data_IF_667726027802
#
_entry.id   IF_667726027802
#
_cell.length_a   1.000
_cell.length_b   1.000
_cell.length_c   1.000
_cell.angle_alpha   90.00
_cell.angle_beta   90.00
_cell.angle_gamma   90.00
#
_symmetry.space_group_name_H-M   'P 1'
#
loop_
_entity.id
_entity.type
_entity.pdbx_description
1 polymer ?
#
# COMPACT_ATOMS: atom_id res chain seq x y z
N UNK A 1 23.80 -0.17 19.46
CA UNK A 1 24.14 -0.70 18.33
C UNK A 1 23.44 -0.59 17.41
N UNK A 2 23.71 0.08 16.25
CA UNK A 2 23.07 0.54 14.94
C UNK A 2 22.51 -0.48 14.15
N UNK A 3 21.61 -0.76 13.76
CA UNK A 3 20.75 -1.91 12.48
C UNK A 3 22.29 -2.68 11.40
N UNK A 4 23.27 -1.80 11.13
CA UNK A 4 23.85 -2.83 10.70
C UNK A 4 24.77 -3.10 10.80
N UNK A 5 25.02 -2.99 11.67
CA UNK A 5 26.33 -3.65 12.72
C UNK A 5 25.49 -5.05 13.16
N UNK A 6 24.07 -4.95 13.68
CA UNK A 6 23.19 -6.07 14.47
C UNK A 6 23.54 -6.92 13.27
N UNK A 7 23.08 -6.83 11.79
CA UNK A 7 22.69 -7.04 10.63
C UNK A 7 24.21 -8.10 10.11
N UNK A 8 25.50 -7.41 10.45
CA UNK A 8 26.37 -8.03 10.17
C UNK A 8 26.79 -8.98 10.93
N UNK A 9 26.68 -8.76 12.54
CA UNK A 9 27.08 -9.73 13.76
C UNK A 9 26.37 -10.81 13.69
N UNK A 10 24.86 -10.81 13.36
CA UNK A 10 24.12 -12.13 13.07
C UNK A 10 24.66 -12.67 12.12
N UNK A 11 25.17 -12.09 10.40
CA UNK A 11 25.72 -13.14 9.52
C UNK A 11 26.95 -13.82 10.20
N UNK A 12 27.88 -13.44 11.14
CA UNK A 12 29.13 -14.00 11.09
C UNK A 12 28.92 -15.07 12.29
N UNK A 13 27.74 -14.45 13.32
CA UNK A 13 26.93 -15.44 14.27
C UNK A 13 26.39 -16.65 13.36
N UNK A 14 26.03 -17.03 12.14
CA UNK A 14 25.74 -17.69 11.31
C UNK A 14 26.77 -18.62 10.77
N UNK A 15 27.82 -18.06 10.61
CA UNK A 15 29.04 -18.26 10.09
C UNK A 15 29.00 -18.28 8.61
N UNK A 16 28.19 -17.16 7.83
CA UNK A 16 28.30 -16.57 6.60
C UNK A 16 29.35 -15.82 6.31
N UNK A 17 30.67 -15.91 5.28
CA UNK A 17 31.50 -15.09 4.64
C UNK A 17 30.03 -14.04 3.48
N UNK A 18 30.83 -12.77 3.54
CA UNK A 18 29.86 -11.39 2.69
C UNK A 18 29.42 -12.08 1.35
N UNK A 19 30.52 -13.65 0.87
CA UNK A 19 30.30 -13.55 -0.54
C UNK A 19 29.41 -15.02 -0.52
N UNK A 20 29.04 -15.45 0.58
CA UNK A 20 28.41 -17.07 0.75
C UNK A 20 26.82 -16.20 1.18
N UNK A 21 26.92 -15.34 1.81
CA UNK A 21 25.78 -14.46 2.22
C UNK A 21 24.84 -13.49 1.38
N UNK A 22 25.60 -13.31 0.38
CA UNK A 22 24.89 -12.71 -0.88
C UNK A 22 24.70 -13.35 -2.17
N UNK A 23 25.42 -14.38 -2.29
CA UNK A 23 24.91 -15.55 -3.03
C UNK A 23 23.60 -15.78 -2.71
N UNK A 24 23.62 -16.38 -1.28
CA UNK A 24 22.08 -17.17 -0.58
C UNK A 24 21.06 -15.72 -0.57
N UNK A 25 21.46 -14.24 -0.61
CA UNK A 25 20.09 -13.24 -0.72
C UNK A 25 20.05 -12.92 -1.88
N UNK A 26 20.96 -13.10 -3.02
CA UNK A 26 20.75 -12.60 -4.44
C UNK A 26 20.86 -11.53 -4.28
N UNK A 27 21.82 -11.15 -3.68
CA UNK A 27 22.80 -9.43 -3.72
C UNK A 27 24.00 -9.80 -3.73
N UNK A 28 24.87 -8.69 -4.23
CA UNK A 28 26.66 -8.50 -4.78
C UNK A 28 26.98 -8.66 -3.54
N UNK A 29 28.27 -9.35 -2.94
CA UNK A 29 28.73 -9.19 -2.16
C UNK A 29 29.55 -7.82 -1.82
N UNK A 30 29.60 -7.10 -2.90
CA UNK A 30 29.80 -5.38 -2.49
C UNK A 30 28.28 -4.66 -2.05
N UNK A 31 27.22 -5.38 -2.83
CA UNK A 31 26.07 -4.84 -1.65
C UNK A 31 25.83 -5.15 -0.39
N UNK A 32 26.18 -6.42 0.05
CA UNK A 32 26.42 -6.85 1.75
C UNK A 32 27.10 -5.68 2.50
N UNK A 33 28.13 -5.45 1.84
CA UNK A 33 29.35 -4.64 2.37
C UNK A 33 28.44 -3.28 2.53
N UNK A 34 27.92 -2.69 1.67
CA UNK A 34 27.22 -1.43 1.42
C UNK A 34 26.30 -1.11 2.53
N UNK A 35 25.33 -2.27 2.90
CA UNK A 35 24.41 -2.48 3.87
C UNK A 35 25.08 -2.46 5.40
N UNK A 36 26.36 -3.53 6.02
CA UNK A 36 26.61 -3.29 6.37
C UNK A 36 27.62 -2.46 7.33
N UNK A 37 28.45 -1.66 5.94
CA UNK A 37 28.83 -0.74 6.22
C UNK A 37 27.95 0.78 6.47
N UNK A 38 26.55 1.02 6.37
CA UNK A 38 25.42 2.06 6.17
C UNK A 38 25.79 3.11 5.29
N UNK A 39 26.70 2.51 4.17
CA UNK A 39 26.89 3.24 2.87
C UNK A 39 25.45 3.36 2.18
N UNK A 40 24.43 2.44 2.66
CA UNK A 40 23.34 1.59 2.09
C UNK A 40 22.64 1.50 2.72
N UNK A 41 21.19 2.43 2.65
CA UNK A 41 20.11 1.97 4.22
C UNK A 41 19.13 0.50 3.76
N UNK A 42 18.58 -0.49 4.97
CA UNK A 42 18.14 -1.08 4.63
C UNK A 42 16.59 -1.07 3.92
N UNK A 43 16.06 0.31 4.44
CA UNK A 43 14.86 0.56 4.13
C UNK A 43 14.25 0.66 2.70
N UNK A 44 15.73 0.89 1.98
CA UNK A 44 15.76 0.58 0.36
C UNK A 44 16.10 -0.16 -0.25
N UNK A 45 15.64 -1.54 0.30
CA UNK A 45 16.04 -2.63 -0.03
C UNK A 45 14.89 -3.09 -1.28
N UNK A 46 14.40 -3.38 -1.92
CA UNK A 46 13.42 -4.48 -2.00
C UNK A 46 12.99 -5.48 -1.22
N UNK A 47 12.28 -5.28 -1.50
CA UNK A 47 10.83 -6.12 -0.33
C UNK A 47 10.88 -7.96 -0.29
N UNK A 48 10.97 -8.57 -1.42
CA UNK A 48 12.16 -9.63 -1.77
C UNK A 48 13.41 -10.20 -1.22
N UNK A 49 13.98 -9.23 -1.65
CA UNK A 49 15.72 -9.15 -1.04
C UNK A 49 15.76 -9.05 0.65
N UNK A 50 14.90 -8.42 0.91
CA UNK A 50 14.70 -7.80 2.54
C UNK A 50 14.68 -9.02 3.29
N UNK A 51 13.72 -9.43 2.73
CA UNK A 51 12.84 -10.78 3.65
C UNK A 51 13.49 -12.02 3.40
N UNK A 52 14.26 -12.47 1.98
CA UNK A 52 15.43 -13.29 1.93
C UNK A 52 16.33 -13.33 2.97
N UNK A 53 17.04 -12.24 3.16
CA UNK A 53 18.38 -11.78 3.79
C UNK A 53 17.63 -12.03 5.45
N UNK A 54 17.04 -11.57 5.58
CA UNK A 54 16.29 -11.67 7.12
C UNK A 54 15.69 -12.96 7.22
N UNK A 55 15.11 -13.49 6.49
CA UNK A 55 15.19 -15.15 7.10
C UNK A 55 16.43 -16.01 7.01
N UNK A 56 17.15 -15.48 6.36
CA UNK A 56 18.78 -16.88 6.38
C UNK A 56 19.38 -16.00 8.13
N UNK A 57 18.60 -15.16 8.49
CA UNK A 57 19.83 -14.51 9.13
C UNK A 57 18.22 -14.99 11.23
N UNK A 58 17.60 -15.62 10.90
CA UNK A 58 16.39 -15.75 12.01
C UNK A 58 16.18 -14.59 11.97
N UNK A 59 15.36 -13.19 11.44
CA UNK A 59 15.48 -12.18 11.74
C UNK A 59 13.97 -11.46 11.21
N UNK A 60 13.09 -11.44 12.36
CA UNK A 60 11.82 -11.12 11.81
C UNK A 60 11.73 -9.26 11.28
N UNK A 61 11.21 -9.21 10.22
CA UNK A 61 11.57 -8.13 9.13
C UNK A 61 10.74 -6.89 10.25
N UNK A 62 9.39 -7.08 10.50
CA UNK A 62 8.48 -5.78 11.63
C UNK A 62 9.83 -5.38 12.70
N UNK A 63 10.03 -5.95 13.44
CA UNK A 63 10.69 -6.30 14.46
C UNK A 63 12.19 -5.63 14.60
N UNK A 64 12.86 -5.71 13.43
CA UNK A 64 13.91 -4.47 13.36
C UNK A 64 13.52 -3.52 12.80
N UNK A 65 12.90 -3.39 12.09
CA UNK A 65 12.64 -2.00 11.29
C UNK A 65 12.16 -1.04 12.32
N UNK A 66 11.17 -1.63 13.38
CA UNK A 66 10.53 -0.68 14.57
C UNK A 66 11.93 -0.64 15.24
N UNK A 67 12.74 -1.36 15.43
CA UNK A 67 13.57 -1.14 16.99
C UNK A 67 14.81 -0.35 16.39
N UNK A 68 15.21 -0.23 15.08
CA UNK A 68 16.56 0.10 14.49
C UNK A 68 15.47 1.02 13.71
N UNK A 69 14.90 1.58 13.28
CA UNK A 69 14.20 2.66 12.46
C UNK A 69 13.15 3.55 12.82
N UNK A 70 12.41 3.16 13.57
CA UNK A 70 10.99 4.06 14.23
C UNK A 70 10.38 4.08 13.06
N UNK A 71 9.90 3.49 12.42
CA UNK A 71 8.74 3.31 11.29
C UNK A 71 7.99 3.44 12.61
N UNK A 72 6.57 2.67 12.90
CA UNK A 72 5.57 3.07 13.78
C UNK A 72 5.95 4.35 14.54
N UNK A 73 6.30 4.56 15.06
CA UNK A 73 7.10 5.72 15.43
C UNK A 73 6.31 7.12 14.39
N UNK A 74 6.84 7.06 13.46
CA UNK A 74 7.32 7.89 12.89
C UNK A 74 5.62 7.71 11.79
N UNK A 75 5.37 6.60 11.46
CA UNK A 75 3.91 6.78 11.03
C UNK A 75 2.90 7.01 11.78
N UNK A 76 2.77 7.05 13.32
CA UNK A 76 1.69 7.55 14.22
C UNK A 76 1.80 8.40 14.04
N UNK A 77 2.82 9.38 13.97
CA UNK A 77 2.74 10.75 14.09
C UNK A 77 2.21 11.10 12.86
N UNK A 78 2.60 10.92 11.72
CA UNK A 78 1.98 10.99 10.20
C UNK A 78 0.85 11.03 9.87
N UNK A 79 0.12 10.23 11.22
CA UNK A 79 -1.13 9.49 10.68
C UNK A 79 -2.12 10.73 11.62
N UNK A 80 -1.37 10.74 12.74
CA UNK A 80 -2.41 11.72 13.76
C UNK A 80 -1.75 13.12 12.94
N UNK A 81 -0.82 13.71 12.68
CA UNK A 81 -0.90 15.18 11.97
C UNK A 81 -2.08 14.79 10.30
N UNK A 82 -2.02 13.79 9.94
CA UNK A 82 -2.85 13.52 8.55
C UNK A 82 -4.10 14.07 8.84
N UNK A 83 -4.41 13.13 10.04
CA UNK A 83 -6.17 13.57 10.75
C UNK A 83 -6.13 14.53 11.25
N UNK A 84 -5.72 15.37 11.76
CA UNK A 84 -5.63 16.62 12.59
C UNK A 84 -5.89 17.95 11.25
N UNK A 85 -4.92 17.54 10.16
CA UNK A 85 -5.36 18.39 8.81
C UNK A 85 -6.66 17.82 8.35
N UNK A 86 -7.45 16.83 7.87
CA UNK A 86 -7.98 16.45 7.33
C UNK A 86 -9.05 15.57 8.74
N UNK A 87 -9.88 16.96 9.06
CA UNK A 87 -11.05 16.34 10.30
C UNK A 87 -12.08 16.05 9.11
N UNK A 88 -12.61 14.89 9.36
CA UNK A 88 -13.39 13.70 8.66
C UNK A 88 -14.81 14.35 9.46
N UNK A 89 -15.35 15.43 8.46
CA UNK A 89 -16.56 16.08 8.80
C UNK A 89 -17.76 15.37 8.09
N UNK A 90 -17.29 14.46 6.96
CA UNK A 90 -18.38 13.36 6.76
C UNK A 90 -18.07 11.58 7.08
N UNK A 91 -19.63 11.27 7.59
CA UNK A 91 -19.52 10.26 7.58
C UNK A 91 -19.09 9.21 6.24
N UNK A 92 -17.71 9.35 5.77
CA UNK A 92 -16.70 8.75 4.68
C UNK A 92 -17.42 7.39 4.17
N UNK A 93 -17.35 6.62 5.58
CA UNK A 93 -17.95 5.32 5.31
C UNK A 93 -18.96 4.85 4.95
N UNK A 94 -19.90 5.64 5.36
CA UNK A 94 -21.52 5.82 5.00
C UNK A 94 -21.79 5.91 3.58
N UNK A 95 -21.37 7.40 3.01
CA UNK A 95 -20.94 7.80 1.57
C UNK A 95 -20.53 6.72 0.79
N UNK A 96 -19.16 5.88 1.35
CA UNK A 96 -18.60 4.97 0.03
C UNK A 96 -19.57 3.60 0.26
N UNK A 97 -20.28 3.54 1.25
CA UNK A 97 -21.39 2.07 0.97
C UNK A 97 -22.46 2.77 0.32
N UNK A 98 -23.15 3.90 0.40
CA UNK A 98 -23.82 4.08 -0.39
C UNK A 98 -23.67 4.04 -1.74
N UNK A 99 -22.24 4.76 -2.36
CA UNK A 99 -21.93 4.82 -3.67
C UNK A 99 -21.50 2.95 -3.90
N UNK A 100 -21.04 2.25 -3.61
CA UNK A 100 -20.90 0.82 -3.93
C UNK A 100 -22.42 0.28 -4.02
N UNK A 101 -23.42 0.61 -3.18
CA UNK A 101 -24.70 0.15 -3.38
C UNK A 101 -25.69 0.33 -4.41
N UNK A 102 -25.45 1.64 -4.49
CA UNK A 102 -26.01 2.57 -6.13
C UNK A 102 -24.86 2.17 -7.57
N UNK A 103 -23.85 1.71 -7.43
CA UNK A 103 -22.94 0.87 -8.36
C UNK A 103 -23.30 -0.95 -8.80
N UNK A 104 -23.56 -1.34 -7.73
CA UNK A 104 -24.20 -2.74 -7.78
C UNK A 104 -25.44 -3.00 -7.84
N UNK A 105 -25.93 -1.91 -7.59
CA UNK A 105 -28.08 -1.67 -8.60
C UNK A 105 -28.11 -1.05 -9.64
N UNK A 106 -26.97 -0.18 -10.38
CA UNK A 106 -27.07 -0.23 -11.91
C UNK A 106 -26.05 -1.55 -12.53
N UNK A 107 -25.68 -2.29 -12.19
CA UNK A 107 -25.11 -3.56 -12.34
C UNK A 107 -26.14 -4.47 -12.51
N UNK A 108 -26.81 -4.32 -11.85
CA UNK A 108 -28.01 -5.42 -11.69
C UNK A 108 -28.77 -5.81 -12.51
N UNK A 109 -29.49 -4.35 -12.89
CA UNK A 109 -30.45 -4.17 -14.17
C UNK A 109 -29.73 -4.23 -15.17
N UNK A 110 -28.52 -4.69 -15.59
CA UNK A 110 -28.03 -4.44 -17.27
C UNK A 110 -27.62 -3.89 -18.00
N UNK A 111 -27.36 -2.60 -17.55
CA UNK A 111 -27.36 -1.03 -18.02
C UNK A 111 -26.07 -1.16 -17.90
N UNK A 112 -25.16 -1.51 -17.53
CA UNK A 112 -23.27 -1.28 -17.38
C UNK A 112 -22.43 -2.54 -17.27
N UNK A 113 -21.97 -3.08 -18.19
CA UNK A 113 -21.27 -4.23 -18.94
C UNK A 113 -19.69 -3.63 -18.53
N UNK A 114 -18.54 -4.54 -18.36
CA UNK A 114 -17.37 -4.31 -17.78
C UNK A 114 -16.72 -3.41 -18.96
N UNK A 115 -17.18 -3.91 -20.16
CA UNK A 115 -16.45 -3.16 -21.67
C UNK A 115 -17.09 -1.51 -21.35
N UNK A 116 -18.09 -1.09 -20.79
CA UNK A 116 -18.59 0.40 -20.38
C UNK A 116 -18.48 0.77 -19.36
N UNK A 117 -17.01 1.25 -18.89
CA UNK A 117 -16.83 1.69 -17.71
C UNK A 117 -16.84 3.79 -18.41
N UNK A 118 -16.49 3.76 -19.40
CA UNK A 118 -16.60 5.48 -19.19
C UNK A 118 -17.94 5.71 -19.15
N UNK A 119 -18.98 5.04 -19.30
CA UNK A 119 -20.67 5.31 -19.55
C UNK A 119 -21.07 4.88 -17.51
N UNK A 120 -20.41 4.18 -17.04
CA UNK A 120 -20.63 3.96 -15.21
C UNK A 120 -19.53 5.44 -15.05
N UNK A 121 -18.87 6.05 -15.32
CA UNK A 121 -18.26 7.64 -14.95
C UNK A 121 -19.07 8.33 -15.26
N UNK A 122 -19.85 8.47 -16.46
CA UNK A 122 -20.78 9.42 -16.72
C UNK A 122 -22.56 9.29 -16.50
N UNK A 123 -22.71 8.01 -16.10
CA UNK A 123 -23.53 7.69 -15.28
C UNK A 123 -23.74 8.29 -13.53
N UNK A 124 -22.43 7.94 -12.75
CA UNK A 124 -22.28 8.33 -11.89
C UNK A 124 -21.66 9.86 -11.49
N UNK A 125 -21.29 10.48 -12.71
CA UNK A 125 -21.28 11.70 -12.81
C UNK A 125 -22.49 12.18 -12.88
N UNK A 126 -23.39 12.13 -13.62
CA UNK A 126 -24.36 12.72 -13.58
C UNK A 126 -25.79 12.34 -12.43
N UNK A 127 -25.13 11.20 -12.33
CA UNK A 127 -26.28 11.04 -10.63
C UNK A 127 -25.93 11.34 -9.39
N UNK A 128 -24.70 12.36 -9.37
CA UNK A 128 -23.96 13.01 -8.40
C UNK A 128 -24.44 14.44 -8.56
N UNK A 129 -23.89 15.08 -10.03
CA UNK A 129 -24.92 16.25 -10.14
C UNK A 129 -25.55 17.00 -10.40
N UNK A 130 -26.92 16.07 -10.25
CA UNK A 130 -28.26 16.03 -10.66
C UNK A 130 -28.82 15.69 -9.29
N UNK A 131 -28.28 15.29 -8.52
CA UNK A 131 -28.86 14.81 -6.85
C UNK A 131 -27.90 14.69 -6.06
N UNK A 132 -26.93 16.15 -5.61
CA UNK A 132 -26.11 16.63 -4.31
C UNK A 132 -26.28 16.50 -2.64
N UNK A 133 -27.71 16.78 -3.26
CA UNK A 133 -28.62 16.43 -1.77
C UNK A 133 -29.01 15.23 -1.14
N UNK A 134 -29.29 14.64 -1.96
CA UNK A 134 -29.62 13.34 -1.16
C UNK A 134 -28.72 11.67 -1.30
N UNK A 135 -27.55 13.10 -1.32
CA UNK A 135 -25.88 11.80 -0.96
C UNK A 135 -25.60 11.69 0.75
N UNK A 136 -25.50 13.06 1.03
CA UNK A 136 -25.67 13.41 2.56
C UNK A 136 -26.16 14.39 3.14
N UNK A 137 -26.56 13.85 3.96
CA UNK A 137 -27.85 14.57 4.75
C UNK A 137 -27.50 16.27 4.84
N UNK A 138 -27.69 16.98 4.31
CA UNK A 138 -27.75 18.45 4.41
C UNK A 138 -26.95 19.07 3.84
N UNK A 139 -25.23 18.25 3.78
CA UNK A 139 -24.26 19.34 3.23
C UNK A 139 -23.93 19.00 1.29
N UNK A 140 -23.91 19.96 0.90
CA UNK A 140 -23.68 20.11 -0.68
C UNK A 140 -21.83 19.43 -1.00
N UNK A 141 -21.72 18.59 -1.81
CA UNK A 141 -20.36 18.18 -1.95
C UNK A 141 -20.17 19.12 -3.26
N UNK A 142 -18.78 19.57 -2.77
CA UNK A 142 -18.22 20.38 -3.73
C UNK A 142 -17.55 19.82 -4.73
N UNK A 143 -16.66 20.38 -5.72
CA UNK A 143 -16.14 19.84 -7.00
C UNK A 143 -14.54 19.18 -6.04
N UNK A 144 -14.32 19.89 -5.12
CA UNK A 144 -12.92 19.30 -4.43
C UNK A 144 -13.22 18.28 -3.63
N UNK A 145 -14.67 17.63 -3.09
CA UNK A 145 -14.65 16.53 -2.25
C UNK A 145 -15.04 15.59 -3.74
N UNK A 146 -15.35 16.12 -4.63
CA UNK A 146 -15.77 14.96 -5.35
C UNK A 146 -14.46 14.78 -6.04
N UNK A 147 -13.65 15.34 -6.43
CA UNK A 147 -12.46 14.82 -6.85
C UNK A 147 -11.95 14.14 -5.76
N UNK A 148 -11.52 14.80 -4.33
CA UNK A 148 -10.55 13.93 -3.11
C UNK A 148 -11.55 12.81 -2.73
N UNK A 149 -12.51 12.56 -2.68
CA UNK A 149 -13.62 11.57 -2.09
C UNK A 149 -13.75 10.43 -3.21
N UNK A 150 -14.64 10.91 -4.34
CA UNK A 150 -15.61 10.38 -5.66
C UNK A 150 -14.96 9.69 -6.44
N UNK A 151 -13.78 10.49 -7.00
CA UNK A 151 -12.66 10.02 -8.07
C UNK A 151 -11.92 8.57 -7.83
N UNK A 152 -11.24 8.84 -6.31
CA UNK A 152 -10.69 7.37 -6.32
C UNK A 152 -11.46 6.17 -5.93
N UNK A 153 -13.10 6.43 -5.24
CA UNK A 153 -13.87 5.13 -5.04
C UNK A 153 -14.19 4.80 -6.46
N UNK A 154 -14.27 5.56 -7.77
CA UNK A 154 -14.48 5.25 -8.94
C UNK A 154 -13.61 4.59 -9.65
N UNK A 155 -12.02 5.19 -9.22
CA UNK A 155 -10.89 4.32 -9.63
C UNK A 155 -11.00 3.05 -9.08
N UNK A 156 -11.52 2.86 -7.83
CA UNK A 156 -11.52 1.28 -7.51
C UNK A 156 -12.07 0.78 -7.87
N UNK A 157 -13.69 0.81 -8.38
CA UNK A 157 -14.70 0.18 -8.83
C UNK A 157 -14.33 0.00 -10.49
N UNK A 158 -13.46 1.02 -11.11
CA UNK A 158 -12.67 0.74 -12.02
C UNK A 158 -11.78 -0.82 -12.30
N UNK A 159 -10.86 -0.68 -11.15
CA UNK A 159 -9.61 -1.34 -11.17
C UNK A 159 -10.49 -2.92 -10.41
N UNK A 160 -11.95 -3.34 -9.81
CA UNK A 160 -12.24 -4.17 -9.44
C UNK A 160 -13.46 -4.81 -10.71
N UNK A 161 -13.41 -3.83 -11.46
CA UNK A 161 -14.20 -4.41 -12.85
C UNK A 161 -14.02 -4.86 -13.82
N UNK A 162 -12.29 -4.94 -14.36
CA UNK A 162 -11.23 -4.73 -15.38
C UNK A 162 -10.57 -5.59 -14.95
N UNK A 163 -10.03 -6.49 -13.96
CA UNK A 163 -8.74 -7.37 -13.38
C UNK A 163 -8.98 -7.11 -12.35
N UNK A 164 -9.58 -7.65 -11.26
CA UNK A 164 -8.92 -8.20 -9.99
C UNK A 164 -7.28 -8.55 -10.55
N UNK A 165 -6.40 -7.52 -9.98
CA UNK A 165 -5.10 -7.91 -10.32
C UNK A 165 -4.41 -9.53 -9.60
N UNK A 166 -4.24 -10.96 -10.07
CA UNK A 166 -4.53 -12.22 -9.89
C UNK A 166 -3.21 -12.16 -8.82
N UNK A 167 -2.50 -10.98 -8.79
CA UNK A 167 -1.31 -11.11 -7.47
C UNK A 167 -2.85 -10.62 -6.30
N UNK A 168 -2.55 -11.93 -5.38
CA UNK A 168 -2.95 -11.87 -4.10
C UNK A 168 -2.44 -10.49 -2.95
N UNK A 169 -1.19 -10.02 -3.44
CA UNK A 169 -1.06 -8.56 -2.59
C UNK A 169 -1.92 -7.27 -2.89
N UNK A 170 -2.04 -7.17 -4.00
CA UNK A 170 -2.92 -5.97 -4.96
C UNK A 170 -4.30 -5.86 -4.52
N UNK A 171 -4.69 -7.38 -4.57
CA UNK A 171 -6.12 -7.39 -4.00
C UNK A 171 -6.17 -7.38 -2.31
N UNK A 172 -5.32 -7.71 -1.55
CA UNK A 172 -4.90 -7.50 -0.26
C UNK A 172 -5.44 -5.72 -0.02
N UNK A 173 -4.04 -4.97 -0.61
CA UNK A 173 -4.48 -3.78 -0.30
C UNK A 173 -5.10 -3.32 -1.08
N UNK A 174 -5.78 -3.31 -2.33
CA UNK A 174 -7.57 -2.84 -2.46
C UNK A 174 -8.26 -2.52 -1.66
N UNK A 175 -8.74 -4.03 -1.29
CA UNK A 175 -9.50 -4.25 -0.24
C UNK A 175 -9.26 -3.45 1.04
N UNK A 176 -7.99 -3.60 1.56
CA UNK A 176 -7.82 -2.74 3.03
C UNK A 176 -7.83 -1.39 2.72
N UNK A 177 -7.69 -0.28 1.69
CA UNK A 177 -8.05 0.84 1.21
C UNK A 177 -9.62 0.88 0.82
N UNK A 178 -10.14 0.34 0.45
CA UNK A 178 -11.47 0.15 0.15
C UNK A 178 -12.03 0.36 1.64
N UNK A 179 -11.82 -0.61 2.58
CA UNK A 179 -12.39 -0.42 4.52
C UNK A 179 -11.85 0.85 5.02
N UNK A 180 -10.66 1.29 4.31
CA UNK A 180 -10.39 2.63 5.09
C UNK A 180 -10.63 3.78 4.85
N UNK A 181 -10.69 5.06 5.53
CA UNK A 181 -11.24 6.78 5.34
C UNK A 181 -10.07 7.16 4.51
N UNK A 182 -8.68 6.05 4.23
CA UNK A 182 -7.64 6.97 2.90
C UNK A 182 -8.36 6.74 1.81
N UNK A 183 -7.64 7.94 1.08
CA UNK A 183 -7.49 7.90 -0.60
C UNK A 183 -6.41 6.91 -0.95
N UNK A 184 -6.19 6.83 -2.60
CA UNK A 184 -4.94 6.51 -2.95
C UNK A 184 -4.17 7.68 -2.86
N UNK A 185 -4.38 8.74 -2.49
CA UNK A 185 -3.51 10.17 -2.58
C UNK A 185 -3.28 10.12 -0.91
N UNK A 186 -4.12 10.14 -0.10
CA UNK A 186 -3.88 10.37 1.49
C UNK A 186 -2.65 9.06 1.84
N UNK A 187 -2.70 7.83 0.99
CA UNK A 187 -1.70 6.73 1.48
C UNK A 187 -0.58 7.40 1.01
N UNK A 188 -0.70 7.36 -0.53
CA UNK A 188 0.84 7.90 -1.28
C UNK A 188 1.71 9.12 -0.48
N UNK A 189 0.59 10.36 -0.11
CA UNK A 189 1.75 11.30 1.01
C UNK A 189 1.65 10.98 2.20
N UNK A 190 1.07 9.50 2.94
CA UNK A 190 2.05 8.57 3.82
C UNK A 190 3.25 8.05 4.07
N UNK A 191 2.71 7.67 3.03
CA UNK A 191 3.54 6.13 2.65
C UNK A 191 5.07 6.91 1.92
N UNK A 192 4.91 8.16 1.27
CA UNK A 192 6.20 8.48 0.59
C UNK A 192 6.10 8.49 -1.08
N UNK A 193 5.14 7.78 -1.80
CA UNK A 193 5.29 6.96 -2.55
C UNK A 193 4.36 7.87 -3.65
N UNK A 194 4.67 7.82 -4.91
CA UNK A 194 4.18 8.59 -6.19
C UNK A 194 2.58 7.97 -6.62
N UNK A 195 1.51 8.26 -6.64
CA UNK A 195 0.59 7.97 -7.13
C UNK A 195 0.25 6.79 -8.57
N UNK A 196 0.95 6.96 -9.25
CA UNK A 196 1.73 6.64 -10.40
C UNK A 196 2.62 5.74 -10.15
N UNK A 197 3.27 5.42 -9.14
CA UNK A 197 4.33 4.34 -8.89
C UNK A 197 3.18 3.32 -8.17
N UNK A 198 2.58 3.78 -6.93
CA UNK A 198 1.47 2.90 -6.29
C UNK A 198 0.27 2.22 -7.42
N UNK A 199 -0.09 2.97 -8.64
CA UNK A 199 -0.78 2.73 -9.18
C UNK A 199 0.03 1.10 -10.64
N UNK A 200 1.09 1.77 -10.47
CA UNK A 200 1.84 0.65 -11.49
C UNK A 200 1.74 -0.26 -10.66
N UNK A 201 2.10 -0.95 -8.97
CA UNK A 201 2.08 -2.06 -8.43
C UNK A 201 0.77 -2.91 -8.56
N UNK A 202 -0.42 -1.81 -8.46
CA UNK A 202 -1.66 -2.29 -8.23
C UNK A 202 -2.49 -2.69 -9.25
N UNK A 203 -1.61 -2.38 -10.52
CA UNK A 203 -2.17 -2.86 -11.83
C UNK A 203 -1.24 -4.20 -12.65
N UNK A 204 -0.34 -4.40 -11.71
CA UNK A 204 0.46 -5.23 -12.07
C UNK A 204 1.46 -4.85 -13.22
N UNK A 205 1.86 -3.83 -13.17
CA UNK A 205 3.05 -3.47 -14.25
C UNK A 205 4.47 -2.99 -13.49
N UNK A 206 4.24 -3.74 -11.78
CA UNK A 206 5.35 -3.51 -11.57
C UNK A 206 5.28 -4.59 -10.33
N UNK A 207 5.94 -6.06 -10.52
CA UNK A 207 5.85 -6.52 -9.19
C UNK A 207 5.87 -5.81 -7.40
N UNK A 208 5.17 -5.77 -6.90
CA UNK A 208 4.89 -5.64 -5.46
C UNK A 208 6.34 -6.34 -4.64
N UNK A 209 6.88 -7.68 -5.10
CA UNK A 209 7.85 -7.96 -4.12
C UNK A 209 8.83 -6.77 -4.34
N UNK A 210 9.28 -6.15 -5.70
CA UNK A 210 10.19 -5.06 -5.80
C UNK A 210 9.86 -3.62 -5.03
N UNK A 211 9.21 -3.75 -4.23
CA UNK A 211 8.45 -2.39 -3.54
C UNK A 211 9.70 -2.29 -2.65
N UNK A 212 10.17 -0.86 -2.36
CA UNK A 212 10.82 -0.82 -1.28
C UNK A 212 10.40 -1.15 0.05
N UNK A 213 10.95 -1.61 1.11
CA UNK A 213 10.79 -2.60 2.20
C UNK A 213 10.05 -1.37 3.39
N UNK A 214 10.67 -0.49 3.58
CA UNK A 214 9.98 1.11 4.27
C UNK A 214 8.57 1.43 3.50
N UNK A 215 8.99 1.05 2.12
CA UNK A 215 7.44 1.50 1.72
C UNK A 215 6.24 0.46 2.10
N UNK A 216 6.94 -0.50 1.76
CA UNK A 216 5.64 -1.72 2.12
C UNK A 216 5.11 -2.13 3.24
N UNK A 217 5.95 -1.62 4.69
CA UNK A 217 5.77 -1.46 5.79
C UNK A 217 5.13 0.19 6.12
N UNK A 218 5.06 0.64 5.60
CA UNK A 218 4.59 2.51 6.20
C UNK A 218 2.93 1.82 5.03
N UNK A 219 2.86 1.18 4.35
CA UNK A 219 1.65 0.60 3.68
C UNK A 219 0.87 -0.13 4.55
N UNK A 220 1.60 -1.15 4.78
CA UNK A 220 1.01 -2.06 5.98
C UNK A 220 0.53 -1.17 6.92
N UNK A 221 1.03 -0.37 7.90
CA UNK A 221 1.09 0.17 8.85
C UNK A 221 -0.68 0.94 8.56
N UNK A 222 -0.41 2.22 7.80
CA UNK A 222 -1.49 2.63 7.37
C UNK A 222 -2.72 2.24 7.38
N UNK A 223 -2.68 0.78 6.30
CA UNK A 223 -3.64 -0.23 6.13
C UNK A 223 -4.18 -0.87 7.10
N UNK A 224 -3.84 -1.04 8.32
CA UNK A 224 -3.90 -2.38 9.49
C UNK A 224 -3.39 -3.43 8.62
N UNK A 225 -2.51 -3.85 7.80
CA UNK A 225 -2.00 -4.91 6.91
C UNK A 225 -0.98 -5.84 8.17
N UNK A 226 -0.32 -6.89 8.59
CA UNK A 226 0.28 -7.59 8.48
C UNK A 226 0.92 -7.66 7.34
N UNK A 227 2.50 -7.66 7.90
CA UNK A 227 3.26 -7.43 6.74
C UNK A 227 3.83 -8.82 6.11
N UNK A 228 4.11 -9.80 7.27
CA UNK A 228 4.44 -11.15 6.97
C UNK A 228 3.74 -11.97 6.21
N UNK A 229 2.50 -11.39 6.60
CA UNK A 229 1.15 -11.77 5.92
C UNK A 229 0.91 -11.93 4.37
N UNK A 230 1.24 -10.53 4.29
CA UNK A 230 1.20 -9.73 2.85
C UNK A 230 2.26 -10.34 1.71
N UNK A 231 3.38 -10.26 2.49
CA UNK A 231 5.12 -10.25 1.34
C UNK A 231 5.90 -11.02 2.05
N UNK A 232 5.41 -12.25 3.53
CA UNK A 232 6.18 -13.19 3.45
C UNK A 232 6.35 -14.36 2.52
N UNK A 233 5.34 -14.46 1.69
CA UNK A 233 5.72 -15.43 0.15
C UNK A 233 6.65 -14.62 -0.73
N UNK A 234 7.37 -13.26 -0.74
CA UNK A 234 7.96 -13.13 -1.76
C UNK A 234 9.62 -13.19 -2.00
N UNK A 235 10.13 -13.82 -0.47
CA UNK A 235 11.57 -14.49 -0.27
C UNK A 235 11.53 -15.56 -1.27
N UNK A 236 12.85 -15.57 -1.48
CA UNK A 236 13.39 -17.08 -2.79
C UNK A 236 13.27 -18.35 -1.94
N UNK A 237 13.07 -18.52 -0.44
CA UNK A 237 13.28 -19.50 -0.04
C UNK A 237 12.29 -19.93 0.68
N UNK A 238 11.51 -20.53 0.65
CA UNK A 238 9.86 -21.66 1.39
C UNK A 238 10.54 -22.46 1.83
#
# INVERSE_FOLDING_TARGET
MAGNEFIKNCRLQKGYSVRQFGKMADITPRMVSYYESGEKLFEHLPVYKCITMFRLLDIPVEEFFQKYYSIDTEMRKSVEKWRNEHPIDLDFNNLKKRIYARIAQIKSRGKVTADNLENIYDLYNDFFIQNPKNYIAGQVITLADYEKYIIPIFYHIKSSMNIMPDEKIARTILGALYKSDYTISDICVLCGITVQRLNDYLYGKRDFSAIHVDTALKVCYVLGLDFEDLFGSCGKYN
#
